data_IF_503298410809
#
_entry.id   IF_503298410809
#
_cell.length_a   1.000
_cell.length_b   1.000
_cell.length_c   1.000
_cell.angle_alpha   90.00
_cell.angle_beta   90.00
_cell.angle_gamma   90.00
#
_symmetry.space_group_name_H-M   'P 1'
#
loop_
_entity.id
_entity.type
_entity.pdbx_description
1 polymer ?
#
# COMPACT_ATOMS: atom_id res chain seq x y z
N UNK A 1 9.33 -75.14 3.68
CA UNK A 1 9.13 -74.29 2.85
C UNK A 1 8.38 -73.08 3.11
N UNK A 2 7.95 -72.67 4.64
CA UNK A 2 6.53 -71.99 4.89
C UNK A 2 6.95 -70.99 5.35
N UNK A 3 8.57 -70.70 6.21
CA UNK A 3 9.34 -69.56 6.55
C UNK A 3 9.46 -68.79 5.70
N UNK A 4 9.51 -68.72 4.81
CA UNK A 4 10.48 -67.71 3.30
C UNK A 4 8.82 -66.68 3.04
N UNK A 5 7.73 -67.46 2.87
CA UNK A 5 6.41 -67.08 2.30
C UNK A 5 5.94 -65.96 3.62
N UNK A 6 5.50 -65.88 5.23
CA UNK A 6 5.83 -65.29 6.03
C UNK A 6 6.37 -64.19 5.91
N UNK A 7 7.65 -63.84 5.62
CA UNK A 7 8.72 -62.89 5.99
C UNK A 7 8.04 -62.38 4.91
N UNK A 8 8.10 -62.19 3.70
CA UNK A 8 7.49 -61.50 2.17
C UNK A 8 6.31 -60.86 2.71
N UNK A 9 5.45 -61.35 3.42
CA UNK A 9 4.00 -60.93 3.92
C UNK A 9 4.02 -59.65 4.90
N UNK A 10 4.85 -59.87 5.93
CA UNK A 10 5.25 -59.08 6.68
C UNK A 10 5.85 -57.86 6.31
N UNK A 11 7.00 -58.48 5.35
CA UNK A 11 7.65 -57.05 4.64
C UNK A 11 7.04 -55.69 4.07
N UNK A 12 5.56 -56.46 3.36
CA UNK A 12 4.67 -56.28 2.44
C UNK A 12 3.48 -55.08 3.48
N UNK A 13 3.68 -55.85 4.89
CA UNK A 13 2.91 -55.04 5.23
C UNK A 13 3.38 -53.43 6.59
N UNK A 14 4.67 -53.81 6.41
CA UNK A 14 5.33 -52.10 6.29
C UNK A 14 5.47 -51.03 5.43
N UNK A 15 5.69 -51.14 4.69
CA UNK A 15 5.21 -50.60 3.28
C UNK A 15 4.32 -49.59 3.55
N UNK A 16 3.08 -49.77 3.76
CA UNK A 16 1.63 -49.35 3.87
C UNK A 16 1.31 -48.18 4.60
N UNK A 17 2.47 -47.72 5.74
CA UNK A 17 1.82 -46.58 6.87
C UNK A 17 2.72 -45.53 6.66
N UNK A 18 3.53 -44.59 5.44
CA UNK A 18 3.42 -43.53 5.12
C UNK A 18 2.98 -42.58 4.07
N UNK A 19 1.74 -42.88 4.06
CA UNK A 19 1.27 -41.51 3.55
C UNK A 19 0.86 -40.63 4.66
N UNK A 20 1.46 -40.11 5.17
CA UNK A 20 1.15 -38.72 5.95
C UNK A 20 0.42 -37.84 4.87
N UNK A 21 -0.55 -38.19 4.19
CA UNK A 21 -0.90 -36.59 3.66
C UNK A 21 -0.80 -35.85 4.49
N UNK A 22 0.29 -34.46 4.17
CA UNK A 22 0.11 -33.27 4.68
C UNK A 22 -1.41 -32.64 3.82
N UNK A 23 -2.47 -32.74 4.75
CA UNK A 23 -3.43 -31.93 4.29
C UNK A 23 -2.76 -30.30 4.72
N UNK A 24 -2.20 -29.52 3.97
CA UNK A 24 -2.22 -28.29 3.88
C UNK A 24 -3.45 -27.74 4.23
N UNK A 25 -4.04 -27.49 5.23
CA UNK A 25 -5.47 -27.02 5.54
C UNK A 25 -5.22 -25.43 5.28
N UNK A 26 -5.44 -24.98 4.06
CA UNK A 26 -5.83 -23.80 3.43
C UNK A 26 -6.73 -22.97 4.22
N UNK A 27 -5.87 -22.11 4.83
CA UNK A 27 -6.91 -21.09 5.77
C UNK A 27 -8.28 -20.41 5.30
N UNK A 28 -9.14 -21.18 6.00
CA UNK A 28 -10.81 -20.56 5.58
C UNK A 28 -10.76 -19.19 5.30
N UNK A 29 -10.03 -18.50 5.04
CA UNK A 29 -10.69 -17.20 4.95
C UNK A 29 -9.75 -16.03 3.83
N UNK A 30 -10.07 -14.94 3.35
CA UNK A 30 -9.34 -14.11 2.77
C UNK A 30 -8.23 -13.17 3.44
N UNK A 31 -7.12 -12.44 2.61
CA UNK A 31 -6.70 -11.39 3.25
C UNK A 31 -7.49 -10.31 3.74
N UNK A 32 -7.09 -9.58 4.77
CA UNK A 32 -7.84 -8.05 4.85
C UNK A 32 -6.49 -6.81 4.87
N UNK A 33 -7.00 -5.63 3.89
CA UNK A 33 -5.68 -4.75 4.11
C UNK A 33 -6.72 -4.03 5.20
N UNK A 34 -6.16 -3.73 6.55
CA UNK A 34 -6.49 -2.26 7.03
C UNK A 34 -5.47 -1.06 7.09
N UNK A 35 -5.90 -0.07 6.10
CA UNK A 35 -5.06 0.78 6.07
C UNK A 35 -5.32 1.45 7.02
N UNK A 36 -3.82 2.38 7.74
CA UNK A 36 -3.69 3.56 8.56
C UNK A 36 -4.40 5.04 8.17
N UNK A 37 -4.34 5.03 6.76
CA UNK A 37 -5.11 6.23 6.34
C UNK A 37 -4.60 5.79 4.89
N UNK A 38 -6.38 5.98 4.04
CA UNK A 38 -6.43 5.86 2.99
C UNK A 38 -6.46 7.17 1.87
N UNK A 39 -6.31 8.47 2.63
CA UNK A 39 -6.41 9.81 2.49
C UNK A 39 -4.87 10.68 2.88
N UNK A 40 -4.34 10.63 2.01
CA UNK A 40 -3.09 11.98 2.74
C UNK A 40 -3.09 13.15 1.52
N UNK A 41 -3.11 14.72 2.41
CA UNK A 41 -2.85 15.85 1.88
C UNK A 41 -1.52 15.91 2.38
N UNK A 42 -1.22 16.77 1.26
CA UNK A 42 0.45 17.31 1.02
C UNK A 42 0.64 18.84 2.17
N UNK A 43 -0.98 19.10 2.05
CA UNK A 43 -1.22 21.07 1.99
C UNK A 43 -0.38 21.63 1.20
N UNK A 44 -0.53 22.74 1.18
CA UNK A 44 0.46 23.91 0.44
C UNK A 44 1.72 23.80 0.25
N UNK A 45 2.10 24.00 -0.35
CA UNK A 45 3.75 23.72 -1.31
C UNK A 45 3.50 24.70 -2.55
N UNK A 46 5.29 24.92 -2.67
CA UNK A 46 5.66 25.62 -3.76
C UNK A 46 6.03 24.61 -5.19
N UNK A 47 6.57 25.85 -6.24
CA UNK A 47 6.53 24.75 -7.64
C UNK A 47 8.54 23.84 -7.32
N UNK A 48 9.31 24.68 -6.49
CA UNK A 48 10.57 23.76 -6.22
C UNK A 48 10.03 22.79 -5.51
N UNK A 49 9.39 22.45 -4.45
CA UNK A 49 9.34 21.02 -3.99
C UNK A 49 8.53 20.69 -4.68
N UNK A 50 7.61 20.52 -5.77
CA UNK A 50 7.10 20.03 -6.10
C UNK A 50 6.89 18.68 -6.22
N UNK A 51 8.05 17.54 -5.60
CA UNK A 51 7.84 16.16 -5.61
C UNK A 51 8.01 15.84 -4.40
N UNK A 52 6.85 14.88 -4.13
CA UNK A 52 6.04 14.85 -2.98
C UNK A 52 5.93 13.27 -2.47
N UNK A 53 6.16 12.92 -1.83
CA UNK A 53 6.16 11.08 -1.41
C UNK A 53 5.09 11.00 0.04
N UNK A 54 4.49 9.97 -0.30
CA UNK A 54 3.72 9.56 1.26
C UNK A 54 3.73 7.70 0.62
N UNK A 55 3.92 7.15 1.83
CA UNK A 55 3.41 6.03 1.98
C UNK A 55 2.05 5.53 2.97
N UNK A 56 1.51 4.67 2.43
CA UNK A 56 -0.18 4.36 2.83
C UNK A 56 0.29 3.15 3.30
N UNK A 57 0.45 3.02 4.62
CA UNK A 57 0.93 2.07 5.41
C UNK A 57 -0.29 0.82 5.74
N UNK A 58 -0.48 -0.50 5.70
CA UNK A 58 -1.75 -1.28 5.89
C UNK A 58 -0.85 -2.08 6.79
N UNK A 59 -2.21 -2.87 7.09
CA UNK A 59 -1.84 -4.28 8.34
C UNK A 59 -2.15 -5.24 7.29
N UNK A 60 -2.07 -6.50 7.08
CA UNK A 60 -2.79 -7.39 6.98
C UNK A 60 -3.63 -7.73 8.14
N UNK A 61 -4.97 -8.09 8.45
CA UNK A 61 -5.49 -8.35 9.49
C UNK A 61 -6.75 -9.43 8.59
N UNK A 62 -6.44 -10.28 7.89
CA UNK A 62 -6.71 -11.21 7.16
C UNK A 62 -6.78 -12.48 7.81
N UNK A 63 -6.76 -13.85 7.34
CA UNK A 63 -6.40 -14.91 7.70
C UNK A 63 -5.36 -15.77 6.47
N UNK A 64 -5.47 -15.26 5.39
CA UNK A 64 -4.63 -15.96 4.19
C UNK A 64 -3.67 -14.62 3.89
N UNK A 65 -2.40 -15.05 3.07
CA UNK A 65 -1.38 -13.98 2.90
C UNK A 65 -2.49 -12.66 1.82
N UNK A 66 -1.92 -11.80 1.36
CA UNK A 66 -2.14 -10.65 0.70
C UNK A 66 -1.26 -10.60 -0.28
N UNK A 67 -1.31 -10.77 -1.41
CA UNK A 67 -0.46 -10.47 -2.85
C UNK A 67 -0.99 -9.00 -3.33
N UNK A 68 0.10 -8.04 -4.15
CA UNK A 68 -0.21 -6.62 -4.69
C UNK A 68 -0.46 -7.31 -5.88
N UNK A 69 -1.44 -7.64 -6.68
CA UNK A 69 -1.08 -7.71 -8.10
C UNK A 69 -0.33 -5.82 -9.22
N UNK A 70 -1.50 -5.05 -8.98
CA UNK A 70 -0.99 -3.89 -9.41
C UNK A 70 -1.54 -2.59 -8.76
N UNK A 71 -0.78 -0.84 -8.35
CA UNK A 71 -1.17 -0.61 -8.49
C UNK A 71 -1.01 0.64 -9.18
N UNK A 72 -2.46 1.10 -9.91
CA UNK A 72 -2.15 2.58 -10.82
C UNK A 72 -2.91 4.32 -10.39
N UNK A 73 -2.30 4.96 -10.86
CA UNK A 73 -2.83 6.55 -10.68
C UNK A 73 -3.76 6.49 -11.78
N UNK A 74 -4.55 7.65 -11.37
CA UNK A 74 -5.47 8.45 -12.29
C UNK A 74 -4.74 9.45 -12.66
N UNK A 75 -3.26 9.41 -13.24
CA UNK A 75 -2.45 10.49 -14.03
C UNK A 75 -0.97 10.03 -14.13
N UNK A 76 -0.30 10.13 -15.03
CA UNK A 76 1.24 9.92 -15.07
C UNK A 76 2.45 10.41 -14.67
N UNK A 77 1.30 11.62 -13.53
CA UNK A 77 2.36 12.55 -12.73
C UNK A 77 2.06 11.83 -11.67
N UNK A 78 1.76 10.76 -11.11
CA UNK A 78 1.27 9.94 -9.87
C UNK A 78 2.10 8.67 -9.97
N UNK A 79 2.95 8.10 -9.53
CA UNK A 79 3.65 6.76 -9.18
C UNK A 79 3.89 6.30 -8.58
N UNK A 80 2.81 5.30 -8.16
CA UNK A 80 2.71 4.17 -6.93
C UNK A 80 3.92 3.04 -7.15
N UNK A 81 4.55 2.71 -5.83
CA UNK A 81 5.62 1.54 -5.54
C UNK A 81 4.63 0.79 -4.89
N UNK A 82 4.70 -0.09 -4.51
CA UNK A 82 4.44 -1.34 -3.83
C UNK A 82 5.30 -2.62 -3.08
N UNK A 83 4.75 -3.25 -1.96
CA UNK A 83 5.29 -4.30 -1.21
C UNK A 83 5.20 -5.69 -2.47
N UNK A 84 5.84 -6.28 -2.95
CA UNK A 84 6.01 -7.22 -4.00
C UNK A 84 5.75 -8.93 -3.75
N UNK A 85 6.65 -8.65 -2.51
CA UNK A 85 6.28 -10.17 -1.24
C UNK A 85 4.86 -10.34 -0.63
N UNK A 86 4.57 -11.17 -0.39
CA UNK A 86 3.30 -11.47 -0.22
C UNK A 86 3.31 -10.92 1.40
N UNK A 87 2.18 -10.21 1.33
CA UNK A 87 2.04 -9.74 3.36
C UNK A 87 1.42 -10.88 3.82
N UNK A 88 1.82 -11.54 5.07
CA UNK A 88 1.41 -12.35 5.81
C UNK A 88 0.67 -12.19 6.82
N UNK A 89 -0.37 -12.68 7.45
CA UNK A 89 -1.49 -12.49 8.52
C UNK A 89 -0.69 -11.69 9.29
N UNK A 90 -0.81 -10.66 10.13
CA UNK A 90 -0.66 -9.67 10.75
C UNK A 90 0.83 -8.69 10.55
N UNK A 91 1.18 -9.00 9.55
CA UNK A 91 2.05 -8.06 8.83
C UNK A 91 2.11 -7.02 8.28
N UNK A 92 2.69 -5.46 8.05
CA UNK A 92 2.55 -4.61 7.52
C UNK A 92 3.29 -4.49 5.63
N UNK A 93 2.45 -4.07 5.31
CA UNK A 93 3.03 -3.71 3.65
C UNK A 93 2.81 -2.08 3.54
N UNK A 94 3.41 -1.68 2.26
CA UNK A 94 3.05 -0.27 1.87
C UNK A 94 2.35 -0.29 0.38
N UNK A 95 1.69 1.10 0.50
CA UNK A 95 1.61 1.43 -1.31
C UNK A 95 2.70 2.94 -0.99
N UNK A 96 3.63 2.83 -1.59
CA UNK A 96 4.12 4.53 -1.49
C UNK A 96 4.00 5.12 -3.04
N UNK A 97 3.24 6.35 -2.23
CA UNK A 97 3.10 7.29 -3.88
C UNK A 97 3.97 8.52 -3.74
N UNK A 98 4.51 8.79 -4.92
CA UNK A 98 4.93 10.11 -5.41
C UNK A 98 4.30 10.88 -6.40
N UNK A 99 3.92 11.98 -6.30
CA UNK A 99 3.22 13.04 -6.60
C UNK A 99 4.31 13.76 -7.50
N UNK A 100 4.45 14.37 -8.71
CA UNK A 100 5.61 15.07 -9.50
C UNK A 100 4.82 15.97 -10.25
N UNK A 101 4.84 17.17 -9.33
CA UNK A 101 4.06 18.36 -10.13
C UNK A 101 5.31 19.25 -10.73
N UNK A 102 6.59 18.91 -11.03
CA UNK A 102 7.18 19.61 -11.94
C UNK A 102 6.63 20.12 -13.30
N UNK A 103 6.51 21.54 -13.56
CA UNK A 103 5.83 21.79 -14.73
C UNK A 103 4.33 22.14 -15.16
N UNK A 104 3.86 21.40 -14.29
CA UNK A 104 2.07 21.51 -13.63
C UNK A 104 2.40 22.60 -13.53
N UNK A 105 0.71 23.75 -13.70
CA UNK A 105 0.23 24.70 -13.08
C UNK A 105 -0.22 24.42 -12.05
N UNK A 106 0.08 25.57 -10.99
CA UNK A 106 -0.69 25.79 -9.81
C UNK A 106 -1.86 25.82 -9.57
N UNK A 107 -2.30 25.23 -8.06
CA UNK A 107 -3.51 24.92 -7.95
C UNK A 107 -4.02 23.56 -7.23
N UNK A 108 -5.10 23.70 -6.74
CA UNK A 108 -5.51 22.18 -5.83
C UNK A 108 -5.32 20.91 -7.03
N UNK A 109 -5.37 20.21 -6.54
CA UNK A 109 -4.78 18.96 -7.01
C UNK A 109 -5.57 17.23 -5.99
N UNK A 110 -6.62 16.77 -6.51
CA UNK A 110 -6.76 15.55 -6.23
C UNK A 110 -6.24 14.48 -7.25
N UNK A 111 -5.36 13.14 -6.45
CA UNK A 111 -5.12 12.11 -7.10
C UNK A 111 -5.72 10.61 -6.54
N UNK A 112 -6.21 9.78 -7.36
CA UNK A 112 -6.76 8.64 -6.94
C UNK A 112 -5.74 7.47 -7.53
N UNK A 113 -5.46 6.30 -6.24
CA UNK A 113 -4.69 5.20 -6.49
C UNK A 113 -5.33 4.20 -6.51
N UNK A 114 -5.73 3.23 -7.32
CA UNK A 114 -6.65 1.71 -7.50
C UNK A 114 -5.38 0.89 -7.35
N UNK A 115 -5.86 0.14 -6.32
CA UNK A 115 -4.83 -1.04 -5.55
C UNK A 115 -5.53 -2.03 -5.86
N UNK A 116 -5.13 -3.46 -7.29
CA UNK A 116 -5.61 -4.53 -7.07
C UNK A 116 -4.95 -5.93 -5.92
N UNK A 117 -5.73 -6.34 -5.53
CA UNK A 117 -4.96 -7.35 -4.62
C UNK A 117 -5.50 -8.49 -4.57
N UNK A 118 -5.45 -9.86 -3.87
CA UNK A 118 -6.36 -11.27 -3.73
C UNK A 118 -7.13 -11.23 -2.76
N UNK A 119 -7.39 -9.94 -1.75
CA UNK A 119 -7.84 -10.11 -0.25
C UNK A 119 -9.25 -9.77 -0.47
N UNK A 120 -10.01 -9.49 0.54
CA UNK A 120 -11.53 -9.49 0.63
C UNK A 120 -12.03 -8.02 -0.37
N UNK A 121 -10.82 -7.44 0.36
CA UNK A 121 -11.49 -5.63 -0.45
C UNK A 121 -10.69 -5.43 -1.60
N UNK A 122 -10.87 -5.69 -3.15
CA UNK A 122 -10.35 -5.26 -4.15
C UNK A 122 -11.40 -5.02 -5.69
N UNK A 123 -11.30 -3.89 -5.96
CA UNK A 123 -9.95 -3.30 -5.79
C UNK A 123 -10.23 -1.96 -4.36
N UNK A 124 -8.86 -1.64 -3.90
CA UNK A 124 -8.57 -0.52 -3.02
C UNK A 124 -8.68 0.42 -3.60
N UNK A 125 -8.95 2.04 -3.08
CA UNK A 125 -8.41 3.31 -3.41
C UNK A 125 -8.04 4.24 -2.11
N UNK A 126 -6.76 4.57 -2.99
CA UNK A 126 -6.60 5.62 -1.95
C UNK A 126 -6.23 6.91 -2.77
N UNK A 127 -6.04 7.91 -2.05
CA UNK A 127 -6.08 9.58 -2.42
C UNK A 127 -5.48 10.38 -1.58
N UNK A 128 -4.59 10.61 -2.97
CA UNK A 128 -3.69 12.47 -2.41
C UNK A 128 -4.10 13.34 -2.77
N UNK A 129 -4.24 14.30 -2.12
CA UNK A 129 -4.48 15.77 -2.43
C UNK A 129 -3.55 16.55 -2.26
N UNK A 130 -3.88 18.07 -2.52
CA UNK A 130 -2.58 19.16 -1.73
C UNK A 130 -3.19 20.47 -2.87
N UNK A 131 -2.69 21.29 -2.30
CA UNK A 131 -2.59 22.94 -2.95
C UNK A 131 -1.26 23.33 -3.38
N UNK A 132 -0.50 23.35 -4.82
CA UNK A 132 0.47 24.05 -5.48
C UNK A 132 0.22 25.13 -5.35
N UNK A 133 0.90 26.41 -5.03
CA UNK A 133 1.09 27.51 -5.24
C UNK A 133 2.17 28.32 -6.10
N UNK A 134 1.91 29.36 -6.69
CA UNK A 134 3.01 30.43 -7.27
C UNK A 134 4.44 30.59 -6.35
N UNK A 135 3.92 30.91 -5.29
CA UNK A 135 4.92 31.63 -4.39
C UNK A 135 5.26 30.92 -2.91
N UNK A 136 5.77 30.85 -2.73
CA UNK A 136 6.50 30.01 -1.40
C UNK A 136 5.67 30.70 -0.16
N UNK A 137 5.07 29.88 0.76
CA UNK A 137 4.62 30.15 1.89
C UNK A 137 4.77 31.39 2.62
N UNK A 138 6.72 31.48 2.87
CA UNK A 138 7.41 32.59 3.18
C UNK A 138 7.12 33.86 2.89
N UNK A 139 6.49 33.99 1.44
CA UNK A 139 6.53 35.39 0.78
C UNK A 139 5.15 35.80 1.33
N UNK A 140 4.09 35.01 1.27
CA UNK A 140 2.35 35.31 1.73
C UNK A 140 2.78 35.65 3.34
N UNK A 141 3.43 35.23 4.01
CA UNK A 141 3.88 35.79 5.90
C UNK A 141 4.19 37.28 5.50
N UNK A 142 5.15 37.62 4.81
CA UNK A 142 5.83 38.53 4.41
C UNK A 142 4.79 40.04 4.09
N UNK A 143 4.22 39.66 3.29
CA UNK A 143 3.09 40.29 2.55
C UNK A 143 1.83 41.20 3.19
N UNK A 144 1.68 39.93 4.44
CA UNK A 144 0.32 40.25 5.33
C UNK A 144 1.46 41.41 6.78
N UNK A 145 2.47 41.18 6.91
CA UNK A 145 3.33 42.02 7.38
C UNK A 145 3.33 43.56 7.34
N UNK A 146 3.45 43.74 6.22
CA UNK A 146 3.76 45.32 4.92
C UNK A 146 2.26 45.49 5.24
N UNK A 147 1.05 45.06 4.98
CA UNK A 147 -0.23 45.54 5.14
C UNK A 147 -0.40 45.78 6.48
N UNK A 148 -0.45 45.15 7.32
CA UNK A 148 -1.03 45.96 8.62
C UNK A 148 -0.10 47.29 9.54
N UNK A 149 1.14 47.47 8.46
CA UNK A 149 1.86 48.74 9.15
C UNK A 149 0.88 49.86 8.16
N UNK A 150 0.27 49.99 7.35
CA UNK A 150 -0.78 50.47 7.06
C UNK A 150 -1.43 51.08 7.42
N UNK A 151 -2.06 50.73 8.59
CA UNK A 151 -3.52 50.95 9.38
C UNK A 151 -3.11 51.97 10.91
N UNK A 152 -1.85 52.04 10.84
CA UNK A 152 -1.29 52.38 12.58
C UNK A 152 -0.84 53.86 11.59
N UNK A 153 -1.60 54.79 11.17
CA UNK A 153 -1.48 56.41 11.48
C UNK A 153 -2.36 56.93 12.27
N UNK A 154 -2.12 57.80 13.17
CA UNK A 154 -2.98 58.75 13.77
C UNK A 154 -4.07 60.05 13.44
#
# INVERSE_FOLDING_TARGET
MYMKRNVLFILMLLTASISFAQQETKPKGKGEMKFEKTRHDFGVFAPDTAILTYDFVFTNVGKEPIIIHQASASCGCTVPEYTLEPIMPGQKGKISVTYNGKGRRPGVFRKSITVHNNGKQTPVRLYIEGEMIDTTPAELIQDNSDNESIYKQP
#
